data_IF_655624465150
#
_entry.id   IF_655624465150
#
_cell.length_a   1.000
_cell.length_b   1.000
_cell.length_c   1.000
_cell.angle_alpha   90.00
_cell.angle_beta   90.00
_cell.angle_gamma   90.00
#
_symmetry.space_group_name_H-M   'P 1'
#
loop_
_entity.id
_entity.type
_entity.pdbx_description
1 polymer ?
#
# COMPACT_ATOMS: atom_id res chain seq x y z
N UNK A 1 16.05 35.30 -0.20
CA UNK A 1 15.52 33.92 -0.45
C UNK A 1 14.79 33.91 1.66
N UNK A 2 12.98 33.86 1.27
CA UNK A 2 12.29 33.40 2.03
C UNK A 2 12.44 32.27 2.54
N UNK A 3 12.55 31.93 4.19
CA UNK A 3 12.39 30.80 4.37
C UNK A 3 10.76 29.90 3.94
N UNK A 4 10.83 29.08 3.34
CA UNK A 4 9.54 28.71 2.63
C UNK A 4 8.30 28.26 3.92
N UNK A 5 7.53 29.47 4.37
CA UNK A 5 6.74 29.75 5.88
C UNK A 5 5.74 28.37 5.46
N UNK A 6 6.08 27.44 6.82
CA UNK A 6 5.38 26.06 6.95
C UNK A 6 4.24 26.30 7.45
N UNK A 7 3.21 25.65 6.49
CA UNK A 7 2.21 25.51 6.47
C UNK A 7 1.53 25.17 7.48
N UNK A 8 0.80 25.31 8.75
CA UNK A 8 0.13 24.34 9.36
C UNK A 8 -0.45 23.20 8.99
N UNK A 9 -1.57 23.62 7.84
CA UNK A 9 -2.14 23.12 7.22
C UNK A 9 -1.55 21.57 6.21
N UNK A 10 -0.08 21.55 5.81
CA UNK A 10 0.22 21.43 4.88
C UNK A 10 1.16 20.25 6.18
N UNK A 11 1.78 20.57 7.50
CA UNK A 11 1.83 19.53 8.67
C UNK A 11 1.12 19.29 8.77
N UNK A 12 -0.30 19.10 9.27
CA UNK A 12 -0.98 17.90 9.05
C UNK A 12 -1.47 17.20 8.48
N UNK A 13 -1.49 17.56 7.26
CA UNK A 13 -1.61 16.30 6.49
C UNK A 13 -0.46 14.87 6.28
N UNK A 14 0.78 15.61 6.56
CA UNK A 14 1.91 14.93 6.45
C UNK A 14 1.84 14.59 7.61
N UNK A 15 1.61 14.55 9.09
CA UNK A 15 1.21 14.44 9.88
C UNK A 15 0.51 12.74 9.91
N UNK A 16 -1.23 12.77 9.39
CA UNK A 16 -1.75 12.26 9.10
C UNK A 16 -1.53 10.93 8.45
N UNK A 17 -0.55 11.40 7.50
CA UNK A 17 -0.38 10.57 6.53
C UNK A 17 0.58 9.38 7.08
N UNK A 18 1.80 9.92 7.71
CA UNK A 18 2.44 9.20 8.38
C UNK A 18 2.11 8.38 9.90
N UNK A 19 1.41 8.87 10.72
CA UNK A 19 0.79 7.94 11.90
C UNK A 19 -0.35 6.98 10.97
N UNK A 20 -0.70 7.11 9.81
CA UNK A 20 -1.51 6.37 9.16
C UNK A 20 -1.06 5.08 8.71
N UNK A 21 -0.06 5.65 7.92
CA UNK A 21 0.96 4.26 7.45
C UNK A 21 1.91 3.64 8.65
N UNK A 22 2.30 4.15 9.58
CA UNK A 22 2.88 3.67 10.92
C UNK A 22 2.07 2.64 11.69
N UNK A 23 0.44 3.30 11.72
CA UNK A 23 -0.37 2.22 12.57
C UNK A 23 -1.07 1.29 12.08
N UNK A 24 -0.98 1.03 10.33
CA UNK A 24 -1.92 0.11 9.83
C UNK A 24 -0.44 -0.62 8.82
N UNK A 25 -0.81 -2.14 8.81
CA UNK A 25 0.13 -3.00 8.07
C UNK A 25 -0.49 -3.05 6.72
N UNK A 26 0.31 -2.98 5.63
CA UNK A 26 -0.31 -3.32 4.32
C UNK A 26 0.34 -4.84 4.10
N UNK A 27 -1.48 -5.37 3.98
CA UNK A 27 -2.01 -6.81 3.71
C UNK A 27 -3.10 -7.11 2.96
N UNK A 28 -2.80 -8.32 2.53
CA UNK A 28 -4.42 -8.71 1.63
C UNK A 28 -5.01 -9.99 2.42
N UNK A 29 -5.11 -9.95 3.78
CA UNK A 29 -5.66 -10.99 4.44
C UNK A 29 -7.06 -11.01 4.51
N UNK A 30 -7.51 -9.79 4.47
CA UNK A 30 -9.33 -10.08 4.39
C UNK A 30 -9.51 -10.92 2.85
N UNK A 31 -8.99 -9.99 2.04
CA UNK A 31 -9.26 -10.56 0.78
C UNK A 31 -8.78 -11.97 0.36
N UNK A 32 -7.78 -12.82 1.34
CA UNK A 32 -7.52 -14.07 1.29
C UNK A 32 -8.49 -15.27 1.97
N UNK A 33 -9.18 -14.48 2.98
CA UNK A 33 -9.78 -15.38 3.96
C UNK A 33 -10.85 -15.11 3.34
N UNK A 34 -11.51 -14.20 3.07
CA UNK A 34 -13.15 -13.53 2.80
C UNK A 34 -13.93 -13.10 1.81
N UNK A 35 -12.71 -13.01 0.58
CA UNK A 35 -12.77 -12.41 -0.87
C UNK A 35 -12.93 -10.72 -1.07
N UNK A 36 -13.72 -10.25 -1.93
CA UNK A 36 -13.16 -8.65 -2.03
C UNK A 36 -13.69 -7.99 -0.65
N UNK A 37 -12.72 -7.46 -0.08
CA UNK A 37 -13.11 -6.34 0.99
C UNK A 37 -14.64 -5.97 0.54
N UNK A 38 -15.26 -5.09 1.48
CA UNK A 38 -16.39 -4.20 1.45
C UNK A 38 -15.75 -3.01 2.31
N UNK A 39 -16.01 -2.02 1.35
CA UNK A 39 -15.43 -0.83 1.22
C UNK A 39 -16.56 0.42 2.25
N UNK A 40 -17.21 -0.12 2.38
CA UNK A 40 -18.61 0.74 3.28
C UNK A 40 -18.07 1.27 5.01
N UNK A 41 -17.85 2.36 5.06
CA UNK A 41 -17.01 2.88 6.02
C UNK A 41 -17.14 1.93 7.72
N UNK A 42 -18.01 1.75 7.68
CA UNK A 42 -18.17 0.68 8.82
C UNK A 42 -17.99 -0.59 9.10
N UNK A 43 -17.74 -1.25 7.92
CA UNK A 43 -17.28 -2.88 7.95
C UNK A 43 -15.60 -1.94 7.26
N UNK A 44 -14.99 -1.08 7.15
CA UNK A 44 -13.70 -1.05 6.40
C UNK A 44 -13.13 -0.82 8.03
N UNK A 45 -13.47 0.07 8.70
CA UNK A 45 -12.79 -0.15 10.29
C UNK A 45 -12.83 -0.66 10.91
N UNK A 46 -13.61 -1.91 10.96
CA UNK A 46 -13.81 -3.11 11.70
C UNK A 46 -12.55 -4.38 11.03
N UNK A 47 -12.72 -4.08 9.59
CA UNK A 47 -11.73 -4.75 9.31
C UNK A 47 -10.18 -4.06 9.65
N UNK A 48 -9.74 -2.90 9.11
CA UNK A 48 -8.36 -2.15 9.65
C UNK A 48 -8.33 -2.76 11.20
N UNK A 49 -8.87 -2.80 11.88
CA UNK A 49 -8.95 -3.35 13.36
C UNK A 49 -8.49 -4.70 13.49
N UNK A 50 -9.05 -5.73 13.12
CA UNK A 50 -9.23 -7.04 12.68
C UNK A 50 -7.76 -7.59 12.65
N UNK A 51 -7.51 -6.96 10.77
CA UNK A 51 -6.52 -7.51 10.49
C UNK A 51 -5.29 -6.30 10.40
N UNK A 52 -5.44 -5.63 11.37
CA UNK A 52 -4.59 -4.62 11.77
C UNK A 52 -3.88 -3.68 10.18
N UNK A 53 -4.82 -3.85 9.21
CA UNK A 53 -4.23 -3.14 7.93
C UNK A 53 -5.49 -3.43 7.30
N UNK A 54 -4.98 -3.48 6.14
CA UNK A 54 -5.35 -4.03 4.73
C UNK A 54 -4.59 -3.63 3.40
N UNK A 55 -5.35 -3.83 1.94
CA UNK A 55 -4.32 -3.43 1.23
C UNK A 55 -5.30 -1.97 0.39
N UNK A 56 -4.49 -1.51 -0.64
CA UNK A 56 -4.79 -0.41 -1.51
C UNK A 56 -6.23 0.50 -1.19
N UNK A 57 -7.11 -0.53 -1.46
CA UNK A 57 -8.53 -0.01 -1.45
C UNK A 57 -9.06 -0.21 0.32
N UNK A 58 -8.60 -0.95 0.75
CA UNK A 58 -8.86 -0.32 2.59
C UNK A 58 -8.46 0.50 2.97
N UNK A 59 -7.19 0.76 2.50
CA UNK A 59 -6.15 1.39 3.20
C UNK A 59 -6.72 3.33 3.24
N UNK A 60 -6.47 3.10 1.73
CA UNK A 60 -6.57 4.63 0.85
C UNK A 60 -8.56 4.84 0.86
N UNK A 61 -9.19 4.37 1.24
CA UNK A 61 -10.71 4.45 1.03
C UNK A 61 -11.11 5.18 2.76
N UNK A 62 -10.07 4.42 3.60
CA UNK A 62 -10.40 4.61 5.01
C UNK A 62 -9.58 6.21 5.59
N UNK A 63 -8.56 5.92 4.95
CA UNK A 63 -7.77 7.05 4.87
C UNK A 63 -8.02 8.50 4.37
N UNK A 64 -8.91 8.23 2.55
CA UNK A 64 -9.80 9.26 2.18
C UNK A 64 -11.09 9.83 3.44
N UNK A 65 -11.81 9.05 3.59
CA UNK A 65 -12.85 8.86 5.49
C UNK A 65 -12.31 9.68 6.47
N UNK A 66 -11.20 9.04 6.35
CA UNK A 66 -10.29 10.29 7.78
C UNK A 66 -9.85 11.66 7.28
N UNK A 67 -9.37 11.88 6.38
CA UNK A 67 -8.90 13.24 5.73
C UNK A 67 -10.60 14.15 5.42
N UNK A 68 -11.68 13.54 5.39
CA UNK A 68 -12.33 14.34 5.21
C UNK A 68 -13.65 14.48 6.46
N UNK A 69 -13.11 13.73 7.62
CA UNK A 69 -13.53 14.28 8.76
C UNK A 69 -12.41 15.15 9.76
N UNK A 70 -11.26 15.49 9.12
CA UNK A 70 -10.84 16.24 9.79
C UNK A 70 -10.65 17.73 8.37
N UNK A 71 -12.02 17.86 7.39
CA UNK A 71 -12.23 18.76 6.75
C UNK A 71 -11.44 19.19 5.75
N UNK A 72 -10.56 17.71 5.26
CA UNK A 72 -9.49 17.69 4.24
C UNK A 72 -10.32 16.97 3.12
N UNK A 73 -10.44 17.93 2.21
CA UNK A 73 -11.20 17.12 0.86
C UNK A 73 -10.16 16.09 0.09
N UNK A 74 -10.03 14.97 -0.54
CA UNK A 74 -9.40 13.91 -0.76
C UNK A 74 -10.15 13.49 -2.16
N UNK A 75 -9.56 14.04 -3.40
CA UNK A 75 -10.28 12.70 -4.44
C UNK A 75 -9.73 11.34 -4.99
N UNK A 76 -10.64 10.22 -4.96
CA UNK A 76 -9.66 8.94 -5.17
C UNK A 76 -9.66 8.84 -6.74
N UNK A 77 -8.34 8.32 -7.01
CA UNK A 77 -7.91 7.78 -8.58
C UNK A 77 -7.45 6.65 -8.61
N UNK A 78 -7.54 5.57 -9.87
CA UNK A 78 -6.94 4.31 -9.94
C UNK A 78 -5.72 4.96 -10.51
N UNK A 79 -4.32 3.90 -9.92
CA UNK A 79 -3.24 3.89 -11.12
C UNK A 79 -3.02 2.73 -11.78
N UNK A 80 -2.51 1.99 -12.31
CA UNK A 80 -1.67 1.16 -13.21
C UNK A 80 -0.40 0.67 -12.50
N UNK A 81 -0.54 -0.29 -11.80
CA UNK A 81 1.01 -0.63 -11.61
C UNK A 81 1.21 -1.32 -12.63
N UNK A 82 3.14 -0.81 -12.37
CA UNK A 82 4.18 -1.26 -13.59
C UNK A 82 5.35 -2.04 -12.72
N UNK A 83 5.58 -1.81 -11.50
CA UNK A 83 6.47 -2.25 -10.60
C UNK A 83 6.36 -3.74 -10.64
N UNK A 84 7.54 -3.98 -11.57
CA UNK A 84 8.44 -5.66 -11.64
C UNK A 84 7.10 -6.38 -12.22
N UNK A 85 6.08 -6.17 -13.02
CA UNK A 85 5.04 -6.86 -13.87
C UNK A 85 6.01 -7.00 -15.60
N UNK A 86 7.27 -6.56 -15.93
CA UNK A 86 7.73 -7.69 -16.86
C UNK A 86 7.34 -6.87 -17.83
N UNK A 87 6.83 -7.30 -19.18
CA UNK A 87 5.97 -7.03 -20.17
C UNK A 87 4.35 -7.09 -19.71
N UNK A 88 3.87 -7.58 -18.66
CA UNK A 88 2.71 -7.68 -18.64
C UNK A 88 1.59 -6.31 -18.48
N UNK A 89 0.87 -6.07 -19.19
CA UNK A 89 -0.40 -5.07 -19.19
C UNK A 89 -1.26 -5.47 -17.69
N UNK A 90 -1.40 -4.77 -16.92
CA UNK A 90 -2.28 -5.31 -15.39
C UNK A 90 -3.53 -3.96 -15.40
N UNK A 91 -4.36 -4.23 -15.66
CA UNK A 91 -5.98 -2.99 -15.15
C UNK A 91 -5.15 -1.92 -14.08
N UNK A 92 -5.68 -0.74 -14.21
CA UNK A 92 -5.35 0.20 -13.61
C UNK A 92 -6.19 -0.07 -12.24
N UNK A 93 -5.65 -0.89 -11.25
CA UNK A 93 -6.55 -1.36 -9.59
C UNK A 93 -5.49 -0.45 -8.74
N UNK A 94 -4.62 0.21 -8.70
CA UNK A 94 -4.21 0.60 -7.41
C UNK A 94 -4.69 1.93 -6.96
N UNK A 95 -5.54 1.93 -6.27
CA UNK A 95 -6.23 3.30 -5.34
C UNK A 95 -5.14 3.85 -4.78
N UNK A 96 -5.01 5.49 -4.86
CA UNK A 96 -4.60 6.40 -4.11
C UNK A 96 -5.48 7.75 -4.24
N UNK A 97 -5.03 8.43 -3.13
CA UNK A 97 -5.66 9.84 -3.31
C UNK A 97 -4.85 11.01 -3.76
N UNK A 98 -6.07 12.17 -4.40
CA UNK A 98 -4.88 13.42 -4.49
C UNK A 98 -5.52 14.52 -3.43
N UNK A 99 -5.24 15.36 -2.31
CA UNK A 99 -5.98 16.32 -2.10
C UNK A 99 -5.27 17.81 -2.05
N UNK A 100 -6.01 18.56 -2.38
CA UNK A 100 -5.44 20.01 -2.08
C UNK A 100 -5.24 20.72 -1.06
N UNK A 101 -4.54 20.88 -0.64
CA UNK A 101 -3.90 22.11 0.64
C UNK A 101 -3.02 23.16 0.45
N UNK A 102 -3.16 24.19 1.00
CA UNK A 102 -2.45 25.21 0.76
C UNK A 102 -1.54 25.55 -0.88
N UNK A 103 -2.67 25.44 -1.65
CA UNK A 103 -2.61 26.02 -3.08
C UNK A 103 -1.63 24.59 -3.59
N UNK A 104 -1.46 23.41 -3.39
CA UNK A 104 -0.86 22.34 -3.16
C UNK A 104 -1.82 20.81 -4.14
N UNK A 105 -1.28 20.76 -4.46
CA UNK A 105 -1.81 19.10 -4.78
C UNK A 105 -0.52 17.84 -4.10
N UNK A 106 -1.25 17.26 -3.06
CA UNK A 106 -0.90 16.37 -2.94
C UNK A 106 -1.34 15.03 -3.21
N UNK A 107 -0.24 14.10 -3.63
CA UNK A 107 -0.47 12.80 -3.74
C UNK A 107 -0.03 11.83 -2.63
N UNK A 108 -1.70 11.29 -1.69
CA UNK A 108 -1.39 10.76 -0.80
C UNK A 108 -1.35 9.15 -0.78
N UNK A 109 -0.80 8.35 -0.51
CA UNK A 109 -1.03 7.41 -0.47
C UNK A 109 -0.60 6.38 0.24
N UNK A 110 -1.05 5.50 1.48
CA UNK A 110 -1.13 4.97 2.50
C UNK A 110 -0.99 3.62 2.08
N UNK A 111 -1.35 2.83 0.79
CA UNK A 111 -2.21 1.57 0.28
C UNK A 111 -1.58 0.93 -0.58
N UNK A 112 -0.08 1.47 -1.23
CA UNK A 112 0.71 0.37 -2.09
C UNK A 112 1.73 -0.35 -1.41
N UNK A 113 1.67 -0.02 0.00
CA UNK A 113 2.59 -1.10 0.97
C UNK A 113 4.20 -0.93 0.77
N UNK A 114 4.48 -0.89 -0.24
CA UNK A 114 6.23 -0.64 -0.47
C UNK A 114 6.41 0.99 -0.76
N UNK A 115 5.30 1.71 -0.62
CA UNK A 115 4.88 3.30 -1.00
C UNK A 115 5.71 4.35 0.10
N UNK A 116 4.37 5.54 -0.35
CA UNK A 116 4.59 6.31 0.44
C UNK A 116 4.83 6.75 2.02
N UNK A 117 5.46 7.01 3.29
CA UNK A 117 5.73 7.40 4.60
C UNK A 117 4.69 8.65 4.47
N UNK A 118 5.06 9.50 4.18
CA UNK A 118 4.63 10.68 3.98
C UNK A 118 3.66 11.43 2.06
N UNK A 119 3.04 12.30 2.25
CA UNK A 119 2.71 12.36 0.94
C UNK A 119 4.02 13.33 -0.07
N UNK A 120 3.61 13.26 -1.27
CA UNK A 120 4.81 14.02 -2.07
C UNK A 120 3.37 14.90 -2.95
N UNK A 121 4.44 16.40 -3.24
CA UNK A 121 3.80 17.38 -4.17
C UNK A 121 3.53 16.92 -5.42
N UNK A 122 2.67 16.61 -6.41
CA UNK A 122 2.36 16.50 -7.59
C UNK A 122 3.05 16.72 -8.08
N UNK A 123 3.54 18.38 -8.63
CA UNK A 123 4.44 19.14 -9.29
C UNK A 123 5.65 19.52 -9.06
N UNK A 124 6.07 18.55 -7.88
CA UNK A 124 7.79 18.95 -7.25
C UNK A 124 8.98 17.45 -8.55
N UNK A 125 9.63 18.67 -8.89
CA UNK A 125 10.69 18.18 -9.85
C UNK A 125 11.73 17.14 -8.84
N UNK A 126 11.98 17.95 -7.89
CA UNK A 126 12.70 17.33 -6.98
C UNK A 126 12.38 15.74 -6.17
N UNK A 127 13.25 14.79 -6.19
CA UNK A 127 13.21 13.81 -5.56
C UNK A 127 12.87 13.97 -3.68
N UNK A 128 11.97 13.27 -3.35
CA UNK A 128 11.83 13.14 -1.87
C UNK A 128 12.37 11.61 -1.41
N UNK A 129 13.18 12.25 -0.19
CA UNK A 129 13.91 11.26 0.92
C UNK A 129 12.92 10.77 1.46
N UNK A 130 12.70 9.52 1.46
CA UNK A 130 11.48 9.06 2.91
C UNK A 130 12.34 7.72 3.80
N UNK A 131 12.84 7.52 4.18
CA UNK A 131 13.78 7.11 5.12
C UNK A 131 15.13 6.62 3.95
N UNK A 132 15.19 4.91 3.93
CA UNK A 132 16.19 4.69 3.06
C UNK A 132 15.72 4.87 1.43
N UNK A 133 14.36 5.46 0.95
CA UNK A 133 13.92 5.15 -0.33
C UNK A 133 13.99 6.35 -0.73
N UNK A 134 13.78 6.95 -1.70
CA UNK A 134 13.72 8.05 -2.54
C UNK A 134 12.25 7.81 -3.43
N UNK A 135 11.34 9.11 -3.29
CA UNK A 135 10.22 9.05 -4.13
C UNK A 135 9.92 10.53 -4.98
N UNK A 136 9.80 10.14 -6.42
CA UNK A 136 9.79 11.15 -7.68
C UNK A 136 8.32 11.25 -8.15
N UNK A 137 7.65 12.29 -8.50
CA UNK A 137 6.94 12.17 -9.60
C UNK A 137 7.32 12.42 -10.94
N UNK A 138 7.20 11.89 -12.06
CA UNK A 138 8.12 11.55 -13.09
C UNK A 138 7.04 11.68 -14.66
N UNK A 139 8.00 11.57 -15.50
CA UNK A 139 7.34 11.62 -17.04
C UNK A 139 7.45 10.33 -16.83
N UNK A 140 5.92 9.89 -17.60
CA UNK A 140 5.67 8.45 -18.07
C UNK A 140 5.19 8.08 -19.47
N UNK A 141 5.26 6.68 -19.55
CA UNK A 141 4.81 6.32 -20.90
C UNK A 141 3.20 7.19 -21.58
N UNK A 142 2.00 6.70 -20.44
CA UNK A 142 1.01 7.57 -20.20
C UNK A 142 0.78 8.59 -19.51
N UNK A 143 1.92 9.86 -19.84
CA UNK A 143 1.35 11.55 -18.50
C UNK A 143 2.58 10.76 -17.49
N UNK A 144 1.78 11.01 -16.51
CA UNK A 144 3.23 11.02 -15.01
C UNK A 144 2.72 9.85 -14.06
N UNK A 145 3.97 8.80 -13.54
CA UNK A 145 3.98 8.00 -12.31
C UNK A 145 4.35 8.64 -11.28
N UNK A 146 4.44 7.52 -10.73
CA UNK A 146 5.37 7.89 -9.47
C UNK A 146 5.87 6.60 -9.51
N UNK A 147 7.64 7.20 -9.27
CA UNK A 147 8.65 6.50 -9.19
C UNK A 147 9.42 6.21 -7.63
N UNK A 148 9.76 5.50 -7.46
CA UNK A 148 10.91 4.88 -5.92
C UNK A 148 12.24 5.01 -6.67
N UNK A 149 13.35 5.33 -5.77
CA UNK A 149 14.63 4.86 -5.58
C UNK A 149 14.50 4.14 -4.30
N UNK A 150 15.64 3.08 -4.62
CA UNK A 150 16.26 2.67 -3.87
C UNK A 150 17.80 1.94 -4.00
N UNK A 151 18.87 2.45 -3.26
CA UNK A 151 20.27 2.39 -3.02
C UNK A 151 20.47 3.22 -4.72
N UNK A 152 19.73 4.58 -5.19
CA UNK A 152 20.17 5.46 -6.05
C UNK A 152 19.72 4.41 -7.57
N UNK A 153 19.25 3.41 -7.69
CA UNK A 153 18.50 2.97 -8.69
C UNK A 153 16.76 3.20 -8.71
N UNK A 154 16.08 3.30 -9.91
CA UNK A 154 15.07 4.41 -9.89
C UNK A 154 14.46 3.22 -10.42
N UNK A 155 12.45 2.79 -9.79
CA UNK A 155 12.04 2.14 -10.68
C UNK A 155 10.36 2.49 -10.81
N UNK A 156 9.72 3.10 -12.00
CA UNK A 156 8.56 3.42 -11.98
C UNK A 156 7.53 2.30 -10.90
N UNK A 157 6.84 2.64 -10.04
CA UNK A 157 5.89 2.08 -9.53
C UNK A 157 4.30 1.72 -9.81
N UNK A 158 4.22 3.05 -10.37
CA UNK A 158 2.58 3.06 -11.14
C UNK A 158 2.55 4.30 -11.79
N UNK A 159 1.87 4.26 -12.55
CA UNK A 159 1.27 5.02 -13.87
C UNK A 159 -0.30 6.01 -12.83
N UNK A 160 0.29 7.26 -12.83
CA UNK A 160 -1.19 8.34 -12.52
C UNK A 160 -2.47 7.89 -13.44
N UNK A 161 -4.07 8.05 -12.81
CA UNK A 161 -4.87 7.91 -12.93
C UNK A 161 -4.99 9.48 -13.80
N UNK A 162 -5.60 9.62 -14.89
CA UNK A 162 -6.11 11.01 -15.77
C UNK A 162 -7.17 11.62 -15.25
N UNK A 163 -8.00 10.75 -14.85
CA UNK A 163 -9.57 10.58 -14.04
C UNK A 163 -9.63 10.88 -12.76
N UNK A 164 -10.80 11.30 -12.30
CA UNK A 164 -11.24 11.26 -10.69
C UNK A 164 -11.99 9.30 -10.84
N UNK A 165 -11.92 8.62 -9.93
CA UNK A 165 -12.93 7.59 -9.92
C UNK A 165 -13.71 7.29 -8.84
N UNK A 166 -15.07 7.35 -9.79
CA UNK A 166 -15.96 6.89 -8.94
C UNK A 166 -16.38 5.71 -8.05
N UNK A 167 -16.90 5.42 -6.96
CA UNK A 167 -16.98 4.21 -6.28
C UNK A 167 -17.25 2.72 -7.22
N UNK A 168 -17.64 2.56 -8.24
CA UNK A 168 -18.21 1.79 -9.31
C UNK A 168 -16.91 1.40 -9.80
N UNK A 169 -16.01 2.41 -9.97
CA UNK A 169 -14.23 1.82 -10.26
C UNK A 169 -13.97 1.48 -9.60
N UNK A 170 -13.71 1.66 -8.14
CA UNK A 170 -13.03 1.41 -6.94
C UNK A 170 -13.75 0.11 -6.92
N UNK A 171 -14.75 -0.49 -6.91
CA UNK A 171 -15.22 -1.62 -6.17
C UNK A 171 -15.15 -2.54 -7.70
N UNK A 172 -15.32 -2.26 -8.59
CA UNK A 172 -14.56 -3.00 -9.51
C UNK A 172 -12.96 -3.25 -9.75
N UNK A 173 -12.02 -2.76 -9.06
CA UNK A 173 -11.01 -2.40 -9.17
C UNK A 173 -10.51 -3.68 -8.03
N UNK A 174 -11.00 -2.90 -6.98
CA UNK A 174 -11.26 -3.99 -5.50
C UNK A 174 -11.39 -5.61 -5.73
N UNK A 175 -12.72 -5.70 -6.57
CA UNK A 175 -13.41 -7.36 -6.72
C UNK A 175 -11.82 -7.98 -7.72
N UNK A 176 -11.26 -7.40 -8.93
CA UNK A 176 -10.17 -7.55 -9.69
C UNK A 176 -8.73 -8.25 -8.44
N UNK A 177 -8.51 -7.31 -7.76
CA UNK A 177 -7.40 -7.07 -7.14
C UNK A 177 -7.86 -8.43 -6.41
N UNK A 178 -8.44 -8.59 -5.61
CA UNK A 178 -8.90 -9.83 -4.79
C UNK A 178 -9.16 -11.60 -5.60
N UNK A 179 -10.12 -11.12 -6.62
CA UNK A 179 -10.63 -12.64 -7.11
C UNK A 179 -9.82 -12.96 -8.82
N UNK A 180 -9.20 -12.17 -9.46
CA UNK A 180 -8.61 -12.57 -10.70
C UNK A 180 -7.07 -12.84 -10.24
N UNK A 181 -6.92 -14.51 -10.92
CA UNK A 181 -6.00 -15.24 -10.93
C UNK A 181 -4.89 -14.65 -11.44
N UNK A 182 -4.69 -13.17 -12.53
CA UNK A 182 -3.85 -12.44 -13.00
C UNK A 182 -3.04 -11.71 -11.68
N UNK A 183 -3.99 -11.26 -10.38
CA UNK A 183 -3.64 -10.23 -9.43
C UNK A 183 -3.00 -11.13 -8.33
N UNK A 184 -1.57 -10.55 -8.20
CA UNK A 184 -0.81 -11.32 -7.16
C UNK A 184 -1.58 -11.35 -5.61
N UNK A 185 -2.52 -10.51 -5.50
CA UNK A 185 -3.20 -10.43 -4.06
C UNK A 185 -4.14 -11.75 -4.43
N UNK A 186 -4.64 -12.50 -5.06
CA UNK A 186 -5.68 -13.82 -5.31
C UNK A 186 -4.48 -14.81 -4.48
N UNK A 187 -3.73 -15.02 -5.21
CA UNK A 187 -3.22 -16.19 -4.72
C UNK A 187 -1.66 -16.15 -3.92
N UNK A 188 -1.34 -15.23 -3.17
CA UNK A 188 -0.06 -14.45 -2.88
C UNK A 188 -0.10 -13.93 -1.49
N UNK A 189 0.11 -14.52 -0.71
CA UNK A 189 -0.03 -13.37 1.00
C UNK A 189 1.31 -12.58 0.82
N UNK A 190 0.72 -11.11 1.24
CA UNK A 190 1.60 -9.84 0.79
C UNK A 190 1.76 -8.93 2.13
N UNK A 191 2.42 -8.67 2.54
CA UNK A 191 2.32 -8.05 3.95
C UNK A 191 3.68 -6.98 3.85
N UNK A 192 3.58 -5.72 4.19
CA UNK A 192 4.74 -4.76 4.21
C UNK A 192 4.38 -3.79 5.65
N UNK A 193 5.33 -3.67 6.35
CA UNK A 193 4.88 -3.05 7.56
C UNK A 193 6.75 -1.58 7.47
N UNK A 194 6.45 -0.97 7.76
CA UNK A 194 6.99 0.45 7.75
C UNK A 194 7.16 0.62 9.42
N UNK A 195 8.81 0.27 9.90
CA UNK A 195 9.35 0.91 11.29
C UNK A 195 10.55 1.97 11.27
N UNK A 196 11.33 2.19 12.11
CA UNK A 196 11.79 3.01 12.93
C UNK A 196 13.44 2.93 11.75
N UNK A 197 13.60 1.67 11.84
CA UNK A 197 14.44 0.85 10.89
C UNK A 197 14.59 0.59 10.02
N UNK A 198 13.22 0.82 8.79
CA UNK A 198 13.70 0.50 7.52
C UNK A 198 11.86 -0.06 7.09
N UNK A 199 11.85 -1.44 6.64
CA UNK A 199 10.82 -1.75 6.33
C UNK A 199 10.59 -3.33 6.83
N UNK A 200 9.81 -3.83 6.34
CA UNK A 200 9.39 -4.84 6.59
C UNK A 200 8.88 -5.93 5.84
N UNK A 201 9.24 -6.60 5.25
CA UNK A 201 7.95 -8.09 3.76
C UNK A 201 8.11 -9.09 4.21
N UNK A 202 6.78 -9.36 3.76
CA UNK A 202 6.63 -10.96 3.82
C UNK A 202 5.91 -11.17 2.32
N UNK A 203 6.06 -12.01 1.61
CA UNK A 203 5.67 -12.75 0.44
C UNK A 203 5.73 -14.06 0.53
N UNK A 204 4.48 -14.70 0.68
CA UNK A 204 4.39 -15.58 1.03
C UNK A 204 5.15 -16.78 2.26
N UNK A 205 6.19 -17.11 2.23
CA UNK A 205 7.18 -17.50 2.73
C UNK A 205 8.44 -16.77 3.26
N UNK A 206 8.64 -16.13 2.54
CA UNK A 206 10.02 -15.21 2.30
C UNK A 206 9.72 -13.77 3.11
N UNK A 207 10.25 -13.89 4.16
CA UNK A 207 10.57 -12.97 4.96
C UNK A 207 11.57 -12.16 4.61
N UNK A 208 11.70 -10.40 4.43
CA UNK A 208 12.71 -9.85 4.20
C UNK A 208 12.46 -8.31 5.35
N UNK A 209 14.21 -8.97 6.46
CA UNK A 209 13.57 -7.65 7.28
C UNK A 209 14.53 -6.30 6.90
N UNK A 210 14.16 -5.50 8.18
CA UNK A 210 15.15 -3.93 7.77
C UNK A 210 16.31 -3.90 7.24
N UNK A 211 16.67 -4.70 7.62
CA UNK A 211 18.50 -5.06 7.00
C UNK A 211 18.67 -5.69 5.61
N UNK A 212 17.42 -5.61 4.66
CA UNK A 212 17.17 -6.24 3.98
C UNK A 212 17.68 -8.17 3.48
N UNK A 213 17.93 -8.38 4.69
CA UNK A 213 18.29 -10.04 4.94
C UNK A 213 16.99 -10.85 4.67
N UNK A 214 17.31 -11.98 3.69
CA UNK A 214 16.20 -12.64 3.85
C UNK A 214 15.74 -14.22 4.56
N UNK A 215 14.35 -14.48 5.13
CA UNK A 215 14.49 -15.42 5.38
C UNK A 215 13.23 -16.39 5.23
N UNK A 216 13.66 -17.75 4.95
CA UNK A 216 12.56 -18.66 4.69
C UNK A 216 11.87 -19.05 6.12
N UNK A 217 10.52 -19.01 5.92
CA UNK A 217 9.63 -19.15 7.07
C UNK A 217 9.10 -21.38 6.80
N UNK A 218 9.81 -21.88 7.55
CA UNK A 218 9.96 -23.32 6.94
C UNK A 218 8.84 -23.60 7.49
N UNK A 219 8.41 -23.22 8.92
CA UNK A 219 7.21 -24.05 9.54
C UNK A 219 5.96 -23.41 10.23
N UNK A 220 5.09 -23.84 10.65
CA UNK A 220 4.30 -23.17 10.63
C UNK A 220 4.53 -22.37 12.47
N UNK A 221 5.31 -22.68 12.70
CA UNK A 221 5.53 -21.62 13.86
C UNK A 221 6.32 -20.67 13.80
N UNK A 222 7.39 -21.05 12.77
CA UNK A 222 7.91 -19.66 12.25
C UNK A 222 7.39 -18.62 11.86
N UNK A 223 6.12 -19.32 10.62
CA UNK A 223 5.22 -18.30 10.18
C UNK A 223 4.57 -17.49 11.01
N UNK A 224 3.96 -18.42 12.33
CA UNK A 224 3.43 -17.13 13.17
C UNK A 224 3.81 -16.34 14.00
N UNK A 225 4.90 -16.96 14.36
CA UNK A 225 5.79 -16.08 15.64
C UNK A 225 6.33 -14.32 14.12
N UNK A 226 6.61 -14.99 12.83
CA UNK A 226 6.76 -13.89 11.93
C UNK A 226 5.14 -12.76 11.92
N UNK A 227 3.99 -13.60 11.63
CA UNK A 227 2.94 -12.43 11.95
C UNK A 227 2.91 -11.47 12.95
N UNK A 228 3.57 -12.10 14.10
CA UNK A 228 2.93 -11.42 15.24
C UNK A 228 3.83 -10.76 15.23
N UNK A 229 5.13 -11.50 15.73
CA UNK A 229 6.39 -10.57 15.63
C UNK A 229 6.73 -9.42 15.01
N UNK A 230 6.76 -9.54 13.94
CA UNK A 230 7.19 -8.42 12.60
C UNK A 230 6.04 -7.61 11.95
N UNK A 231 5.08 -8.43 12.57
CA UNK A 231 3.77 -7.73 11.83
C UNK A 231 2.65 -7.19 12.44
N UNK A 232 2.81 -7.60 14.01
CA UNK A 232 1.84 -7.15 15.10
C UNK A 232 0.23 -7.59 14.60
N UNK A 233 0.42 -8.54 13.73
CA UNK A 233 -1.12 -9.20 12.92
C UNK A 233 -1.19 -10.74 13.88
N UNK A 234 -2.38 -10.91 14.29
CA UNK A 234 -2.92 -12.33 15.32
C UNK A 234 -4.03 -12.74 14.42
N UNK A 235 -3.83 -13.22 13.46
CA UNK A 235 -4.96 -13.98 13.22
C UNK A 235 -5.49 -15.04 14.04
N UNK A 236 -7.13 -15.68 14.09
CA UNK A 236 -7.04 -17.10 14.80
C UNK A 236 -6.13 -18.12 14.18
N UNK A 237 -5.99 -18.76 15.26
CA UNK A 237 -5.24 -20.60 14.87
C UNK A 237 -5.76 -20.80 13.48
N UNK A 238 -7.30 -20.78 13.36
CA UNK A 238 -7.91 -21.38 12.05
C UNK A 238 -7.17 -20.86 11.10
N UNK A 239 -6.97 -19.17 10.41
CA UNK A 239 -7.07 -17.89 10.06
C UNK A 239 -5.53 -18.45 9.19
N UNK A 240 -4.98 -18.61 10.20
CA UNK A 240 -3.47 -18.69 10.41
C UNK A 240 -2.95 -20.07 10.00
N UNK A 241 -3.35 -21.27 9.83
CA UNK A 241 -3.22 -22.08 9.08
C UNK A 241 -3.78 -22.22 7.53
N UNK A 242 -4.79 -21.72 7.32
CA UNK A 242 -5.49 -21.25 6.11
C UNK A 242 -4.36 -20.16 5.47
N UNK A 243 -3.70 -19.01 5.73
CA UNK A 243 -2.69 -18.34 5.36
C UNK A 243 -1.75 -19.12 5.15
N UNK A 244 -1.00 -20.17 6.26
CA UNK A 244 0.11 -20.51 5.65
C UNK A 244 0.17 -21.65 4.74
N UNK A 245 -0.95 -22.38 4.56
CA UNK A 245 -1.38 -23.05 3.27
C UNK A 245 -1.23 -22.56 2.00
N UNK A 246 -1.76 -21.11 2.03
CA UNK A 246 -2.00 -20.63 0.48
C UNK A 246 -0.32 -19.87 0.36
N UNK A 247 0.15 -19.32 1.68
CA UNK A 247 1.59 -19.19 1.09
C UNK A 247 2.56 -20.21 0.84
N UNK A 248 2.38 -21.13 1.27
CA UNK A 248 3.16 -22.84 1.17
C UNK A 248 3.05 -23.14 -0.68
N UNK A 249 1.33 -23.45 -0.97
CA UNK A 249 0.94 -23.55 -2.35
C UNK A 249 2.01 -22.72 -3.16
N UNK A 250 1.23 -21.20 -2.86
CA UNK A 250 2.39 -20.38 -3.88
C UNK A 250 3.76 -19.86 -4.06
N UNK A 251 4.11 -20.98 -2.91
CA UNK A 251 5.98 -21.02 -3.04
C UNK A 251 6.72 -21.77 -3.65
N UNK A 252 5.59 -22.55 -3.68
CA UNK A 252 6.04 -24.44 -4.94
C UNK A 252 6.27 -23.93 -6.57
N UNK A 253 7.01 -23.71 -6.80
CA UNK A 253 7.08 -23.49 -8.52
C UNK A 253 6.17 -24.72 -9.45
N UNK A 254 5.38 -23.36 -10.02
CA UNK A 254 4.18 -24.14 -11.11
C UNK A 254 4.55 -25.35 -11.63
N UNK A 255 4.24 -26.25 -11.51
CA UNK A 255 4.27 -27.95 -12.26
C UNK A 255 4.24 -27.97 -13.65
#
# INVERSE_FOLDING_TARGET
MTAQAHSPQLHHVFGLHRTWTQRYVFNNLNALLNGPPNLSPDTLLRSLARYRGGYCHELNSAFKAHLERQGIEATPYLARVVYRTGDRVLPPTHLYLLTQVAGRVLLCDTGFGNGLLWPIELDTESARPQNTLAFQVRPSQSGRGLWISEQGQWDELYRLGDEPSRQAHIDTANHYSATSPDSIFCRNLVLTRYTRGGRRRLLNLRYVNEMQQTVLLDSRSAFDSCLQGQFDVRPTAVEAGRLFEIARSAARPAA
#
